data_IF_946327218934
#
_entry.id   IF_946327218934
#
_cell.length_a   1.000
_cell.length_b   1.000
_cell.length_c   1.000
_cell.angle_alpha   90.00
_cell.angle_beta   90.00
_cell.angle_gamma   90.00
#
_symmetry.space_group_name_H-M   'P 1'
#
loop_
_entity.id
_entity.type
_entity.pdbx_description
1 polymer ?
#
# COMPACT_ATOMS: atom_id res chain seq x y z
N UNK A 1 49.65 15.81 -19.23
CA UNK A 1 47.93 15.47 -18.85
C UNK A 1 47.77 14.35 -17.92
N UNK A 2 47.42 14.91 -16.70
CA UNK A 2 47.47 13.92 -15.52
C UNK A 2 45.86 13.81 -15.58
N UNK A 3 45.43 12.39 -15.31
CA UNK A 3 44.00 12.26 -15.09
C UNK A 3 43.68 11.94 -13.72
N UNK A 4 43.23 12.80 -13.05
CA UNK A 4 42.52 12.97 -11.85
C UNK A 4 41.99 11.90 -11.45
N UNK A 5 42.22 10.70 -10.43
CA UNK A 5 40.71 9.72 -9.97
C UNK A 5 40.44 10.57 -9.24
N UNK A 6 39.02 10.83 -9.64
CA UNK A 6 37.93 11.46 -8.41
C UNK A 6 37.16 10.51 -8.25
N UNK A 7 36.99 9.90 -7.01
CA UNK A 7 36.33 9.06 -6.11
C UNK A 7 35.21 9.00 -6.28
N UNK A 8 34.84 7.89 -6.85
CA UNK A 8 33.54 7.96 -7.10
C UNK A 8 32.39 7.94 -5.65
N UNK A 9 33.02 7.77 -4.34
CA UNK A 9 32.27 8.04 -3.10
C UNK A 9 32.39 9.12 -2.83
N UNK A 10 32.57 10.10 -3.42
CA UNK A 10 32.65 11.97 -2.85
C UNK A 10 31.64 12.54 -3.43
N UNK A 11 30.85 11.64 -4.27
CA UNK A 11 29.59 12.49 -4.91
C UNK A 11 28.51 12.75 -3.98
N UNK A 12 28.14 13.70 -3.84
CA UNK A 12 26.72 14.64 -2.77
C UNK A 12 26.03 13.54 -2.81
N UNK A 13 25.37 12.96 -4.36
CA UNK A 13 24.72 12.47 -4.74
C UNK A 13 24.58 10.76 -4.00
N UNK A 14 25.22 10.25 -3.27
CA UNK A 14 25.78 9.32 -2.88
C UNK A 14 25.43 9.39 -1.60
N UNK A 15 25.72 10.38 -0.88
CA UNK A 15 25.88 10.50 0.62
C UNK A 15 24.53 11.14 1.25
N UNK A 16 23.52 11.61 0.14
CA UNK A 16 22.13 12.03 0.65
C UNK A 16 20.97 10.67 0.50
N UNK A 17 21.40 9.43 0.54
CA UNK A 17 20.36 8.39 0.74
C UNK A 17 19.76 8.36 2.14
N UNK A 18 18.66 9.20 2.01
CA UNK A 18 17.50 9.84 3.03
C UNK A 18 17.13 8.44 3.77
N UNK A 19 17.68 7.10 4.39
CA UNK A 19 16.97 6.25 5.22
C UNK A 19 16.15 5.98 5.77
N UNK A 20 16.20 7.36 6.84
CA UNK A 20 15.70 8.02 7.93
C UNK A 20 13.79 7.96 7.58
N UNK A 21 13.76 8.87 6.61
CA UNK A 21 12.41 9.25 6.15
C UNK A 21 11.74 7.98 6.46
N UNK A 22 12.84 6.71 5.37
CA UNK A 22 12.09 5.36 5.42
C UNK A 22 11.75 4.74 6.43
N UNK A 23 12.28 4.77 7.62
CA UNK A 23 12.79 3.99 8.97
C UNK A 23 10.75 4.45 9.50
N UNK A 24 10.50 6.06 9.35
CA UNK A 24 10.08 6.71 10.52
C UNK A 24 8.78 6.04 9.87
N UNK A 25 8.06 6.66 8.35
CA UNK A 25 6.86 6.30 8.28
C UNK A 25 6.64 4.38 8.18
N UNK A 26 7.43 3.61 8.18
CA UNK A 26 7.20 2.48 8.08
C UNK A 26 6.79 2.23 9.29
N UNK A 27 7.29 2.26 10.49
CA UNK A 27 7.51 2.31 11.86
C UNK A 27 5.77 2.80 12.25
N UNK A 28 5.24 4.24 11.73
CA UNK A 28 4.17 4.73 11.87
C UNK A 28 2.62 3.84 11.02
N UNK A 29 3.23 3.65 10.51
CA UNK A 29 1.98 2.66 9.51
C UNK A 29 2.29 1.17 10.42
N UNK A 30 3.30 0.56 10.78
CA UNK A 30 3.42 -0.39 11.60
C UNK A 30 2.63 -0.89 12.64
N UNK A 31 2.50 0.15 13.85
CA UNK A 31 1.92 0.89 14.85
C UNK A 31 0.15 1.17 14.84
N UNK A 32 0.36 1.58 13.46
CA UNK A 32 -1.25 1.83 13.39
C UNK A 32 -1.91 0.62 12.55
N UNK A 33 -0.94 -0.43 12.05
CA UNK A 33 -1.41 -2.02 11.53
C UNK A 33 -1.67 -2.72 13.08
N UNK A 34 -0.60 -2.66 13.99
CA UNK A 34 -1.24 -3.40 15.06
C UNK A 34 -2.04 -2.82 15.89
N UNK A 35 -1.93 -1.29 16.27
CA UNK A 35 -3.47 -0.72 17.00
C UNK A 35 -4.79 -1.70 16.50
N UNK A 36 -4.84 -0.98 14.82
CA UNK A 36 -6.03 -1.96 14.12
C UNK A 36 -5.96 -3.06 14.52
N UNK A 37 -5.39 -4.68 14.92
CA UNK A 37 -5.23 -5.20 14.83
C UNK A 37 -5.70 -5.72 16.42
N UNK A 38 -5.74 -5.02 16.90
CA UNK A 38 -5.39 -5.35 18.44
C UNK A 38 -7.10 -4.59 18.72
N UNK A 39 -7.58 -3.92 18.29
CA UNK A 39 -9.03 -3.35 18.57
C UNK A 39 -9.52 -4.25 17.57
N UNK A 40 -9.01 -4.70 16.75
CA UNK A 40 -10.06 -6.15 16.41
C UNK A 40 -10.35 -7.51 17.12
N UNK A 41 -9.16 -8.03 17.61
CA UNK A 41 -9.22 -8.63 18.68
C UNK A 41 -9.81 -8.45 19.87
N UNK A 42 -9.79 -7.37 20.41
CA UNK A 42 -10.93 -7.11 21.37
C UNK A 42 -11.84 -7.27 21.30
N UNK A 43 -12.96 -7.73 20.53
CA UNK A 43 -14.56 -8.08 20.40
C UNK A 43 -15.23 -7.01 21.39
N UNK A 44 -15.00 -5.72 21.32
CA UNK A 44 -15.46 -5.34 22.38
C UNK A 44 -16.77 -4.43 21.85
N UNK A 45 -17.11 -4.51 20.87
CA UNK A 45 -18.28 -3.90 19.62
C UNK A 45 -19.33 -5.27 18.88
N UNK A 46 -20.66 -4.44 18.58
CA UNK A 46 -21.29 -5.48 17.79
C UNK A 46 -20.88 -5.86 16.19
N UNK A 47 -21.14 -6.89 15.45
CA UNK A 47 -20.14 -6.90 14.41
C UNK A 47 -20.41 -6.14 13.77
N UNK A 48 -21.33 -5.07 13.41
CA UNK A 48 -21.70 -4.12 12.58
C UNK A 48 -20.60 -2.61 12.95
N UNK A 49 -20.46 -2.37 14.07
CA UNK A 49 -18.88 -1.53 14.26
C UNK A 49 -17.88 -2.40 13.87
N UNK A 50 -17.79 -3.06 14.57
CA UNK A 50 -16.61 -4.09 14.21
C UNK A 50 -16.02 -3.96 12.61
N UNK A 51 -16.79 -4.26 11.94
CA UNK A 51 -16.83 -4.27 10.51
C UNK A 51 -16.48 -2.89 10.18
N UNK A 52 -17.24 -1.49 10.53
CA UNK A 52 -16.82 -0.11 10.05
C UNK A 52 -16.11 0.02 10.29
N UNK A 53 -15.09 -0.51 12.06
CA UNK A 53 -13.69 0.26 12.30
C UNK A 53 -13.02 -0.13 11.68
N UNK A 54 -12.71 -1.92 11.08
CA UNK A 54 -11.77 -2.34 10.02
C UNK A 54 -11.58 -2.06 9.15
N UNK A 55 -12.66 -1.41 8.59
CA UNK A 55 -12.85 -0.77 7.17
C UNK A 55 -12.44 0.51 7.30
N UNK A 56 -12.37 1.36 8.02
CA UNK A 56 -11.63 2.36 8.43
C UNK A 56 -9.83 2.46 8.87
N UNK A 57 -9.95 1.47 9.47
CA UNK A 57 -8.47 1.48 9.76
C UNK A 57 -7.81 0.32 8.50
N UNK A 58 -7.90 -0.18 8.07
CA UNK A 58 -7.66 -0.61 6.88
C UNK A 58 -7.34 0.71 5.45
N UNK A 59 -8.09 1.54 5.52
CA UNK A 59 -7.61 2.64 4.43
C UNK A 59 -6.80 3.08 4.87
N UNK A 60 -6.84 3.78 6.25
CA UNK A 60 -5.86 4.38 7.17
C UNK A 60 -4.60 3.84 6.45
N UNK A 61 -4.40 2.39 7.00
CA UNK A 61 -3.31 1.67 6.92
C UNK A 61 -2.48 1.30 5.06
N UNK A 62 -3.55 1.92 4.24
CA UNK A 62 -3.37 1.74 2.90
C UNK A 62 -2.66 2.81 2.21
N UNK A 63 -3.20 4.03 2.88
CA UNK A 63 -2.86 5.22 2.57
C UNK A 63 -1.59 5.46 3.17
N UNK A 64 -1.24 5.20 4.64
CA UNK A 64 0.06 5.63 4.90
C UNK A 64 0.84 4.14 4.15
N UNK A 65 0.67 3.36 4.11
CA UNK A 65 1.52 2.33 2.99
C UNK A 65 1.68 3.04 1.99
N UNK A 66 0.76 3.38 0.93
CA UNK A 66 1.08 3.99 -0.25
C UNK A 66 2.21 5.77 -0.14
N UNK A 67 1.81 6.11 1.06
CA UNK A 67 2.38 7.56 1.04
C UNK A 67 4.23 7.15 1.02
N UNK A 68 4.51 6.12 2.23
CA UNK A 68 5.25 5.35 2.40
C UNK A 68 6.31 4.90 1.44
N UNK A 69 5.72 4.04 1.09
CA UNK A 69 6.44 3.17 -0.21
C UNK A 69 6.28 4.02 -1.19
N UNK A 70 5.72 5.25 -1.67
CA UNK A 70 5.97 6.31 -2.66
C UNK A 70 7.03 7.31 -2.23
N UNK A 71 7.17 7.59 -1.38
CA UNK A 71 7.64 8.48 -0.97
C UNK A 71 7.54 9.88 -1.75
N UNK A 72 6.49 10.31 -1.73
CA UNK A 72 6.05 11.77 -2.51
C UNK A 72 6.61 12.89 -2.28
N UNK A 73 8.36 13.09 -2.00
CA UNK A 73 8.80 14.32 -2.68
C UNK A 73 8.48 14.81 -3.53
N UNK A 74 8.18 16.21 -3.79
CA UNK A 74 7.84 16.89 -5.09
C UNK A 74 9.26 17.12 -5.23
N UNK A 75 10.41 16.75 -5.09
CA UNK A 75 11.79 16.79 -5.44
C UNK A 75 11.84 16.40 -6.92
N UNK A 76 12.42 17.47 -7.89
CA UNK A 76 12.75 16.82 -9.15
C UNK A 76 13.83 15.87 -9.40
N UNK A 77 14.36 15.35 -8.44
CA UNK A 77 15.21 13.76 -8.27
C UNK A 77 14.31 12.73 -8.35
N UNK A 78 13.03 12.66 -7.60
CA UNK A 78 12.13 11.76 -7.43
C UNK A 78 11.08 11.74 -8.39
N UNK A 79 10.51 12.28 -9.73
CA UNK A 79 9.82 11.92 -10.76
C UNK A 79 9.61 10.52 -11.03
N UNK A 80 10.53 9.69 -11.20
CA UNK A 80 10.37 8.14 -11.79
C UNK A 80 9.23 7.63 -10.75
N UNK A 81 9.56 7.67 -9.38
CA UNK A 81 8.57 7.34 -8.51
C UNK A 81 7.45 7.65 -8.38
N UNK A 82 6.85 8.53 -8.20
CA UNK A 82 5.97 9.46 -8.86
C UNK A 82 4.82 9.27 -10.12
N UNK A 83 5.62 8.95 -11.60
CA UNK A 83 5.49 7.91 -12.29
C UNK A 83 4.94 6.51 -12.56
N UNK A 84 5.98 5.83 -11.72
CA UNK A 84 5.42 4.52 -11.45
C UNK A 84 4.26 4.12 -10.68
N UNK A 85 3.80 5.34 -9.75
CA UNK A 85 2.63 4.88 -9.08
C UNK A 85 1.38 5.55 -9.82
N UNK A 86 1.54 6.61 -10.37
CA UNK A 86 0.17 7.00 -11.35
C UNK A 86 -0.04 6.21 -12.24
N UNK A 87 1.28 5.31 -12.80
CA UNK A 87 0.76 3.40 -13.72
C UNK A 87 0.34 2.38 -13.03
N UNK A 88 0.48 2.59 -11.45
CA UNK A 88 0.35 1.49 -10.45
C UNK A 88 -1.02 1.45 -10.39
N UNK A 89 -1.66 2.53 -9.97
CA UNK A 89 -3.01 2.58 -9.30
C UNK A 89 -3.94 2.17 -10.53
N UNK A 90 -4.28 2.32 -11.91
CA UNK A 90 -5.19 1.94 -12.42
C UNK A 90 -4.84 0.39 -12.72
N UNK A 91 -3.51 -0.12 -12.74
CA UNK A 91 -3.02 -1.70 -12.34
C UNK A 91 -4.04 -1.84 -11.47
N UNK A 92 -3.51 -1.72 -10.28
CA UNK A 92 -3.98 -2.10 -9.25
C UNK A 92 -5.72 -2.50 -9.08
N UNK A 93 -6.33 -1.03 -9.11
CA UNK A 93 -7.65 -1.26 -9.38
C UNK A 93 -8.48 -2.02 -10.61
N UNK A 94 -7.57 -2.17 -11.39
CA UNK A 94 -7.96 -3.25 -12.68
C UNK A 94 -7.71 -4.56 -12.01
N UNK A 95 -6.71 -4.81 -11.25
CA UNK A 95 -6.46 -6.41 -10.83
C UNK A 95 -7.00 -6.61 -9.84
N UNK A 96 -7.94 -5.59 -9.19
CA UNK A 96 -8.63 -6.39 -7.96
C UNK A 96 -10.29 -6.38 -8.39
N UNK A 97 -10.62 -5.57 -9.33
CA UNK A 97 -11.57 -4.91 -10.13
C UNK A 97 -12.19 -6.62 -11.02
N UNK A 98 -10.79 -6.58 -12.10
CA UNK A 98 -11.37 -7.83 -12.68
C UNK A 98 -11.33 -9.32 -11.89
N UNK A 99 -10.20 -9.42 -11.12
CA UNK A 99 -10.33 -10.21 -10.31
C UNK A 99 -11.63 -10.73 -9.21
N UNK A 100 -12.21 -9.63 -8.54
CA UNK A 100 -13.37 -9.70 -7.73
C UNK A 100 -14.83 -10.41 -9.18
N UNK A 101 -14.86 -9.49 -10.34
CA UNK A 101 -15.32 -9.53 -11.04
C UNK A 101 -15.47 -11.36 -12.15
N UNK A 102 -14.08 -11.55 -11.85
CA UNK A 102 -14.35 -12.70 -12.86
C UNK A 102 -14.76 -13.85 -12.16
N UNK A 103 -14.42 -13.77 -10.52
CA UNK A 103 -14.68 -15.03 -9.45
C UNK A 103 -16.18 -14.78 -9.48
N UNK A 104 -16.92 -13.72 -8.81
CA UNK A 104 -17.97 -13.46 -9.17
C UNK A 104 -18.91 -14.38 -10.35
N UNK A 105 -18.59 -13.98 -12.14
CA UNK A 105 -19.14 -14.56 -12.79
C UNK A 105 -18.82 -15.90 -12.60
N UNK A 106 -17.58 -16.36 -12.36
CA UNK A 106 -17.48 -17.61 -12.08
C UNK A 106 -18.30 -18.60 -11.32
N UNK A 107 -18.56 -18.28 -9.93
CA UNK A 107 -18.96 -18.44 -8.99
C UNK A 107 -20.61 -18.85 -9.31
N UNK A 108 -21.32 -17.88 -10.11
CA UNK A 108 -22.90 -17.97 -10.63
C UNK A 108 -22.55 -19.05 -11.97
N UNK A 109 -21.36 -19.26 -12.01
CA UNK A 109 -21.99 -20.19 -13.78
C UNK A 109 -21.30 -21.49 -13.25
N UNK A 110 -20.14 -22.22 -11.99
CA UNK A 110 -20.05 -23.20 -11.16
C UNK A 110 -21.09 -23.48 -10.46
N UNK A 111 -21.81 -23.09 -10.23
CA UNK A 111 -22.24 -23.25 -9.04
C UNK A 111 -24.34 -23.71 -9.32
N UNK A 112 -24.16 -24.69 -9.72
CA UNK A 112 -25.56 -24.99 -9.84
C UNK A 112 -26.95 -24.15 -8.96
N UNK A 113 -27.75 -23.69 -9.30
CA UNK A 113 -29.03 -23.46 -8.72
C UNK A 113 -29.48 -24.10 -7.30
N UNK A 114 -28.72 -23.67 -6.35
CA UNK A 114 -29.08 -24.85 -5.17
C UNK A 114 -31.08 -24.88 -5.26
N UNK A 115 -31.73 -26.21 -5.50
CA UNK A 115 -32.72 -25.87 -5.47
C UNK A 115 -33.26 -25.95 -4.43
N UNK A 116 -33.93 -25.13 -3.59
CA UNK A 116 -34.72 -25.06 -1.99
C UNK A 116 -34.80 -23.34 -1.80
N UNK A 117 -34.74 -22.45 -2.57
CA UNK A 117 -35.12 -21.32 -1.95
C UNK A 117 -36.20 -20.51 -2.76
N UNK A 118 -37.37 -20.72 -2.19
CA UNK A 118 -38.84 -20.31 -2.55
C UNK A 118 -39.13 -19.32 -1.32
#
# INVERSE_FOLDING_TARGET
>A
MSHGHDNPILHPEVQMSSTRGYFTGFLISLVLMAAATAMVSSHAFPPFGLLMVITICAAIAIIAQIYFLLHIDVSEHNIWNTVSLVLFIPLFILTIGLTWWMFSQLYLRTMPMMPGMH
#
